data_IF_396483749690
#
_entry.id   IF_396483749690
#
_cell.length_a   1.000
_cell.length_b   1.000
_cell.length_c   1.000
_cell.angle_alpha   90.00
_cell.angle_beta   90.00
_cell.angle_gamma   90.00
#
_symmetry.space_group_name_H-M   'P 1'
#
loop_
_entity.id
_entity.type
_entity.pdbx_description
1 polymer ?
#
# COMPACT_ATOMS: atom_id res chain seq x y z
N UNK A 1 1.32 1.88 7.04
CA UNK A 1 1.71 0.82 6.02
C UNK A 1 3.47 0.02 6.39
N UNK A 2 3.42 0.10 7.18
CA UNK A 2 4.97 0.37 7.94
C UNK A 2 5.73 -0.62 8.05
N UNK A 3 5.79 -2.05 7.71
CA UNK A 3 6.60 -2.83 8.05
C UNK A 3 6.43 -4.26 7.16
N UNK A 4 6.59 -3.64 5.90
CA UNK A 4 7.71 -5.05 5.23
C UNK A 4 7.15 -6.30 5.08
N UNK A 5 5.92 -6.59 5.37
CA UNK A 5 5.20 -8.32 5.39
C UNK A 5 3.86 -7.58 4.52
N UNK A 6 3.14 -6.29 5.47
CA UNK A 6 1.51 -6.20 4.99
C UNK A 6 1.18 -5.81 3.46
N UNK A 7 2.15 -5.11 2.66
CA UNK A 7 1.77 -4.69 1.28
C UNK A 7 1.40 -5.68 0.31
N UNK A 8 1.77 -6.82 0.51
CA UNK A 8 1.51 -8.23 -0.95
C UNK A 8 0.21 -8.51 -0.44
N UNK A 9 -0.59 -7.95 0.79
CA UNK A 9 -1.63 -8.73 0.91
C UNK A 9 -3.03 -8.58 -0.26
N UNK A 10 -2.43 -6.37 -0.73
CA UNK A 10 -3.58 -6.00 -2.02
C UNK A 10 -4.21 -6.75 -3.03
N UNK A 11 -2.90 -7.08 -3.48
CA UNK A 11 -2.69 -7.89 -4.57
C UNK A 11 -3.06 -9.72 -4.51
N UNK A 12 -3.59 -9.71 -3.44
CA UNK A 12 -4.17 -11.20 -3.62
C UNK A 12 -5.85 -10.27 -2.99
N UNK A 13 -6.18 -9.43 -2.90
CA UNK A 13 -7.57 -9.19 -2.83
C UNK A 13 -7.97 -8.01 -3.96
N UNK A 14 -6.99 -7.68 -4.51
CA UNK A 14 -7.19 -7.37 -6.12
C UNK A 14 -7.07 -8.11 -7.07
N UNK A 15 -6.37 -9.39 -7.32
CA UNK A 15 -6.64 -10.82 -7.99
C UNK A 15 -7.82 -11.49 -7.23
N UNK A 16 -8.25 -11.92 -6.15
CA UNK A 16 -9.83 -12.58 -5.66
C UNK A 16 -10.86 -11.44 -6.25
N UNK A 17 -11.24 -9.96 -5.89
CA UNK A 17 -12.54 -9.47 -5.86
C UNK A 17 -12.16 -8.35 -7.29
N UNK A 18 -11.19 -8.77 -8.03
CA UNK A 18 -11.18 -7.85 -9.24
C UNK A 18 -11.81 -6.32 -8.73
N UNK A 19 -12.50 -6.07 -7.82
CA UNK A 19 -12.40 -4.78 -7.90
C UNK A 19 -11.81 -3.78 -7.45
N UNK A 20 -12.29 -1.92 -7.84
CA UNK A 20 -11.00 -1.00 -7.29
C UNK A 20 -10.70 -1.05 -5.53
N UNK A 21 -10.01 -0.61 -4.94
CA UNK A 21 -9.43 -0.47 -4.53
C UNK A 21 -9.26 1.33 -4.07
N UNK A 22 -10.13 1.81 -3.22
CA UNK A 22 -10.27 2.92 -3.07
C UNK A 22 -9.33 3.62 -1.97
N UNK A 23 -9.09 3.58 -1.01
CA UNK A 23 -8.10 4.16 0.33
C UNK A 23 -7.46 2.42 0.94
N UNK A 24 -6.20 3.73 1.49
CA UNK A 24 -5.10 3.02 2.09
C UNK A 24 -4.90 3.42 3.34
N UNK A 25 -4.68 2.67 4.55
CA UNK A 25 -4.43 3.33 6.31
C UNK A 25 -2.87 3.17 6.03
N UNK A 26 -2.35 4.63 6.27
CA UNK A 26 -0.61 4.52 6.05
C UNK A 26 -0.28 4.66 7.63
N UNK A 27 -1.00 4.18 8.15
CA UNK A 27 -0.84 4.91 10.36
C UNK A 27 -2.11 4.77 11.01
N UNK A 28 -2.02 5.23 12.19
CA UNK A 28 -2.95 5.13 13.33
C UNK A 28 -3.97 5.83 13.08
N UNK A 29 -3.91 7.32 12.81
CA UNK A 29 -4.15 8.34 13.09
C UNK A 29 -5.51 8.53 12.00
N UNK A 30 -6.51 9.24 12.56
CA UNK A 30 -7.60 9.40 11.21
C UNK A 30 -7.45 10.43 10.24
N UNK A 31 -6.59 10.87 10.19
CA UNK A 31 -5.65 11.59 8.89
C UNK A 31 -4.98 10.70 8.59
N UNK A 32 -4.57 9.16 8.27
CA UNK A 32 -3.89 8.19 8.05
C UNK A 32 -4.59 7.86 6.77
N UNK A 33 -5.72 8.12 6.78
CA UNK A 33 -6.77 7.55 5.56
C UNK A 33 -6.58 8.12 4.51
N UNK A 34 -5.98 7.38 3.22
CA UNK A 34 -5.39 8.08 1.70
C UNK A 34 -6.02 7.23 0.74
N UNK A 35 -6.36 8.34 -0.30
CA UNK A 35 -6.91 7.73 -1.72
C UNK A 35 -5.69 6.16 -1.79
N UNK A 36 -6.16 5.42 -2.87
CA UNK A 36 -5.21 4.34 -3.28
C UNK A 36 -4.84 4.70 -4.47
N UNK A 37 -3.63 4.94 -4.47
CA UNK A 37 -3.15 5.04 -6.08
C UNK A 37 -1.48 3.87 -6.17
N UNK A 38 -1.84 2.87 -7.44
CA UNK A 38 -1.82 1.95 -7.65
C UNK A 38 0.41 2.30 -7.60
N UNK A 39 0.06 3.38 -8.73
CA UNK A 39 1.75 3.88 -9.28
C UNK A 39 2.72 4.36 -8.20
N UNK A 40 2.38 5.07 -6.94
CA UNK A 40 3.12 5.45 -5.88
C UNK A 40 2.92 4.37 -4.54
N UNK A 41 2.33 3.47 -4.53
CA UNK A 41 1.95 2.47 -4.12
C UNK A 41 2.88 1.40 -4.53
N UNK A 42 3.18 0.94 -5.65
CA UNK A 42 3.88 0.27 -5.96
C UNK A 42 5.52 0.99 -5.97
N UNK A 43 5.94 1.80 -6.28
CA UNK A 43 7.31 2.56 -6.15
C UNK A 43 7.62 2.59 -4.79
N UNK A 44 6.78 3.15 -3.76
CA UNK A 44 6.95 2.64 -2.43
C UNK A 44 7.58 1.08 -2.30
N UNK A 45 6.79 0.22 -2.82
CA UNK A 45 7.39 -0.60 -2.35
C UNK A 45 8.27 -1.73 -2.60
N UNK A 46 9.01 -1.29 -3.69
CA UNK A 46 9.83 -1.32 -4.14
C UNK A 46 11.32 -0.30 -4.14
N UNK A 47 11.06 0.55 -3.81
CA UNK A 47 11.90 1.70 -3.19
C UNK A 47 13.03 0.98 -2.35
N UNK A 48 13.85 0.23 -1.89
CA UNK A 48 14.38 -0.31 -0.76
C UNK A 48 15.89 0.43 -0.63
N UNK A 49 15.81 1.14 0.41
CA UNK A 49 17.03 0.99 1.06
C UNK A 49 18.24 1.82 0.40
N UNK A 50 18.59 2.82 0.16
CA UNK A 50 19.42 3.28 0.05
C UNK A 50 19.90 4.11 1.40
N UNK A 51 20.26 3.33 2.49
CA UNK A 51 21.20 3.63 3.40
C UNK A 51 22.85 3.61 2.84
N UNK A 52 23.64 4.99 2.95
CA UNK A 52 24.76 5.35 2.94
C UNK A 52 25.80 4.26 3.66
#
# INVERSE_FOLDING_TARGET
LDGTAKGGVIFALAKQFGLPIRYIGVGEGIDDLRPFEAEPFVKALFAEQEHP
#
